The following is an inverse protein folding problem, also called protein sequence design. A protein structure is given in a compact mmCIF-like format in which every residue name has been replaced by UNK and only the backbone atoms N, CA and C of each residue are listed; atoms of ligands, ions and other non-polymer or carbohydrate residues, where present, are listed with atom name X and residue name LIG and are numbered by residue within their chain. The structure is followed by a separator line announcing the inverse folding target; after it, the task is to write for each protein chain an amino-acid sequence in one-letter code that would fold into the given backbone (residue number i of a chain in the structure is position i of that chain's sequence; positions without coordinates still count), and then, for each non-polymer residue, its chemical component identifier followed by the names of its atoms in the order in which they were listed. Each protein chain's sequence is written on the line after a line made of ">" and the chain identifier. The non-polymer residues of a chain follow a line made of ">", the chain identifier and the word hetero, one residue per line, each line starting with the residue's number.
data_IF_816090287302
#
_entry.id   IF_816090287302
#
_cell.length_a   1.000
_cell.length_b   1.000
_cell.length_c   1.000
_cell.angle_alpha   90.00
_cell.angle_beta   90.00
_cell.angle_gamma   90.00
#
_symmetry.space_group_name_H-M   'P 1'
#
loop_
_entity.id
_entity.type
_entity.pdbx_description
1 polymer ?
#
# COMPACT_ATOMS: atom_id res chain seq x y z
N UNK A 1 -22.78 9.10 -20.92
CA UNK A 1 -22.72 8.32 -19.16
C UNK A 1 -21.08 8.76 -18.76
N UNK A 2 -21.43 9.61 -18.03
CA UNK A 2 -20.02 10.14 -17.41
C UNK A 2 -20.50 9.83 -15.76
N UNK A 3 -19.46 8.31 -15.58
CA UNK A 3 -19.05 8.31 -14.03
C UNK A 3 -17.46 9.39 -14.00
N UNK A 4 -18.02 10.54 -13.39
CA UNK A 4 -17.22 11.41 -13.13
C UNK A 4 -17.57 11.55 -11.21
N UNK A 5 -16.98 11.00 -10.68
CA UNK A 5 -16.93 10.69 -9.05
C UNK A 5 -16.53 12.14 -9.15
N UNK A 6 -17.28 13.09 -8.42
CA UNK A 6 -16.05 14.50 -7.91
C UNK A 6 -15.35 13.73 -6.66
N UNK A 7 -14.62 13.10 -6.27
CA UNK A 7 -13.57 13.49 -5.40
C UNK A 7 -13.05 14.16 -4.94
N UNK A 8 -12.70 15.12 -4.26
CA UNK A 8 -11.96 16.29 -3.70
C UNK A 8 -10.02 15.88 -3.11
N UNK A 9 -9.35 16.15 -4.03
CA UNK A 9 -8.12 15.77 -3.27
C UNK A 9 -8.08 16.68 -2.10
N UNK A 10 -7.61 15.99 -0.55
CA UNK A 10 -7.56 16.01 0.86
C UNK A 10 -6.38 16.93 1.38
N UNK A 11 -5.35 15.58 0.32
CA UNK A 11 -4.05 15.92 0.77
C UNK A 11 -2.82 14.81 0.34
N UNK A 12 -1.35 15.46 0.56
CA UNK A 12 -0.27 14.41 -0.23
C UNK A 12 0.52 14.83 0.51
N UNK A 13 1.36 13.89 0.44
CA UNK A 13 2.65 13.80 1.06
C UNK A 13 4.02 13.29 -0.35
N UNK A 14 5.33 13.43 0.52
CA UNK A 14 6.44 13.14 -0.43
C UNK A 14 7.15 12.42 0.69
N UNK A 15 8.27 11.53 0.25
CA UNK A 15 9.32 11.31 0.94
C UNK A 15 10.44 10.82 0.11
N UNK A 16 11.69 11.29 0.29
CA UNK A 16 13.31 11.18 0.10
C UNK A 16 13.45 9.84 0.51
N UNK A 17 13.82 9.31 -0.37
CA UNK A 17 14.17 7.88 -0.32
C UNK A 17 15.82 7.32 -0.97
N UNK A 18 16.44 7.89 -1.24
CA UNK A 18 17.51 8.20 -1.72
C UNK A 18 17.25 6.76 -2.98
N UNK A 19 18.55 5.94 -3.02
CA UNK A 19 18.72 4.77 -4.00
C UNK A 19 17.61 3.35 -3.71
N UNK A 20 16.39 3.39 -4.31
CA UNK A 20 16.00 2.13 -3.67
C UNK A 20 15.45 1.52 -5.08
N UNK A 21 14.74 0.26 -4.90
CA UNK A 21 14.33 -0.08 -6.09
C UNK A 21 12.65 -0.08 -6.08
N UNK A 22 12.06 0.44 -7.28
CA UNK A 22 10.71 0.59 -7.10
C UNK A 22 9.50 -0.11 -6.11
N UNK A 23 9.59 -1.13 -6.21
CA UNK A 23 8.79 -1.79 -4.79
C UNK A 23 9.23 -1.72 -3.61
N UNK A 24 10.15 -1.15 -2.90
CA UNK A 24 10.71 -0.65 -1.83
C UNK A 24 10.28 0.89 -1.89
N UNK A 25 10.28 1.42 -2.62
CA UNK A 25 9.18 2.93 -3.05
C UNK A 25 8.21 3.21 -2.54
N UNK A 26 7.48 2.21 -3.21
CA UNK A 26 5.89 1.63 -3.26
C UNK A 26 5.31 1.60 -2.07
N UNK A 27 6.52 0.24 -1.58
CA UNK A 27 5.93 0.06 -0.07
C UNK A 27 6.17 1.43 1.60
N UNK A 28 6.89 1.80 1.10
CA UNK A 28 7.16 3.08 2.02
C UNK A 28 5.70 4.23 1.66
N UNK A 29 5.61 4.51 0.51
CA UNK A 29 4.56 5.36 0.20
C UNK A 29 2.88 4.53 0.86
N UNK A 30 2.79 3.24 0.81
CA UNK A 30 1.74 3.05 1.56
C UNK A 30 1.68 3.13 2.56
N UNK A 31 2.68 2.99 3.80
CA UNK A 31 3.16 3.00 5.20
C UNK A 31 2.76 4.42 5.20
N UNK A 32 3.38 5.43 4.62
CA UNK A 32 3.64 6.96 5.34
C UNK A 32 2.03 7.48 4.86
N UNK A 33 1.30 6.90 3.89
CA UNK A 33 -0.12 7.13 3.49
C UNK A 33 -1.13 6.62 4.61
N UNK A 34 -0.77 5.54 5.24
CA UNK A 34 -1.51 4.84 5.75
C UNK A 34 -1.68 5.56 7.30
N UNK A 35 -0.41 5.92 7.54
CA UNK A 35 0.25 6.38 8.97
C UNK A 35 -0.78 8.00 8.71
N UNK A 36 -0.26 9.06 8.01
CA UNK A 36 -0.86 10.18 7.74
C UNK A 36 -2.90 10.06 7.61
N UNK A 37 -3.53 9.28 7.34
CA UNK A 37 -4.93 9.00 7.10
C UNK A 37 -5.03 8.25 8.26
N UNK A 38 -4.08 7.29 9.23
CA UNK A 38 -4.72 7.24 10.40
C UNK A 38 -4.70 8.28 11.46
N UNK A 39 -3.54 9.16 11.52
CA UNK A 39 -3.60 10.59 12.50
C UNK A 39 -4.68 11.70 12.09
N UNK A 40 -5.43 11.51 10.65
CA UNK A 40 -6.11 11.99 10.72
C UNK A 40 -8.23 11.26 10.87
N UNK A 41 -7.77 10.14 11.75
CA UNK A 41 -8.66 9.44 11.87
C UNK A 41 -9.83 8.69 11.39
N UNK A 42 -9.12 8.31 9.99
CA UNK A 42 -9.75 7.61 9.12
C UNK A 42 -9.70 5.85 9.17
N UNK A 43 -10.51 5.38 9.49
CA UNK A 43 -10.33 4.01 9.17
C UNK A 43 -10.50 2.87 8.78
N UNK A 44 -11.43 3.42 7.64
CA UNK A 44 -11.95 2.17 6.87
C UNK A 44 -11.24 2.97 5.03
N UNK A 45 -10.37 2.65 4.60
CA UNK A 45 -9.87 3.23 3.59
C UNK A 45 -9.67 2.75 2.73
N UNK A 46 -9.18 2.50 0.71
CA UNK A 46 -9.35 1.79 -0.45
C UNK A 46 -7.42 2.59 -0.59
N UNK A 47 -7.21 1.76 -0.84
CA UNK A 47 -5.70 1.78 -1.06
C UNK A 47 -5.49 1.91 -2.61
N UNK A 48 -5.05 2.73 -4.16
CA UNK A 48 -5.08 2.17 -5.41
C UNK A 48 -3.55 2.22 -5.23
N UNK A 49 -2.73 1.56 -5.74
CA UNK A 49 -1.55 1.35 -6.35
C UNK A 49 -1.16 0.09 -7.64
N UNK A 50 -0.66 0.97 -8.55
CA UNK A 50 -0.41 -0.02 -9.78
C UNK A 50 0.59 -0.97 -10.23
N UNK A 51 1.65 -1.30 -8.89
CA UNK A 51 2.45 -2.39 -8.81
C UNK A 51 1.43 -3.22 -8.23
N UNK A 52 1.36 -4.58 -8.75
CA UNK A 52 1.33 -5.57 -9.03
C UNK A 52 1.89 -6.63 -7.74
N UNK A 53 2.97 -6.63 -8.00
CA UNK A 53 4.16 -7.39 -7.11
C UNK A 53 3.77 -6.76 -5.58
N UNK A 54 3.37 -5.65 -5.27
CA UNK A 54 3.15 -5.10 -4.16
C UNK A 54 1.83 -5.20 -3.59
N UNK A 55 0.89 -5.58 -4.22
CA UNK A 55 -0.52 -5.78 -4.04
C UNK A 55 -0.81 -7.55 -4.12
N UNK A 56 0.16 -8.38 -4.30
CA UNK A 56 0.55 -9.42 -3.78
C UNK A 56 1.38 -9.76 -2.45
N UNK A 57 1.96 -8.84 -2.70
CA UNK A 57 2.92 -8.83 -0.84
C UNK A 57 2.14 -8.26 0.13
N UNK A 58 1.62 -7.19 0.00
CA UNK A 58 0.33 -6.92 1.13
C UNK A 58 -0.76 -7.84 1.29
N UNK A 59 -1.22 -8.29 0.12
CA UNK A 59 -2.40 -9.28 0.39
C UNK A 59 -1.43 -10.78 1.33
N UNK A 60 -0.57 -11.03 0.50
CA UNK A 60 -0.04 -12.64 1.18
C UNK A 60 -0.09 -12.69 2.39
N UNK A 61 0.45 -12.00 3.29
CA UNK A 61 0.61 -11.85 4.31
C UNK A 61 -0.42 -12.50 5.91
N UNK A 62 -1.31 -13.32 5.11
CA UNK A 62 -2.33 -14.45 5.58
C UNK A 62 -2.26 -15.86 5.26
N UNK A 63 -0.75 -16.21 4.27
CA UNK A 63 -0.28 -17.43 4.27
C UNK A 63 0.69 -18.27 4.66
N UNK A 64 1.28 -17.08 5.62
CA UNK A 64 2.75 -17.86 6.86
C UNK A 64 2.23 -18.29 7.83
N UNK A 65 1.32 -18.98 7.95
CA UNK A 65 0.54 -19.89 8.68
C UNK A 65 0.84 -21.03 8.54
N UNK A 66 1.76 -21.68 7.73
CA UNK A 66 1.70 -23.38 7.45
C UNK A 66 3.02 -23.71 6.93
N UNK A 67 3.83 -23.90 8.22
CA UNK A 67 4.68 -24.54 8.42
C UNK A 67 4.85 -26.20 7.35
N UNK A 68 5.00 -26.04 6.24
CA UNK A 68 5.47 -27.08 5.42
C UNK A 68 6.74 -26.81 5.27
N UNK A 69 7.44 -27.82 6.17
CA UNK A 69 8.93 -28.10 5.53
C UNK A 69 9.07 -29.05 4.82
N UNK A 70 9.02 -28.61 3.65
CA UNK A 70 9.67 -29.94 2.70
C UNK A 70 11.03 -30.44 2.82
N UNK A 71 10.70 -31.55 3.57
CA UNK A 71 11.73 -32.13 3.49
C UNK A 71 12.03 -32.97 2.16
N UNK A 72 13.59 -32.63 1.77
CA UNK A 72 13.79 -34.19 0.41
C UNK A 72 14.54 -35.00 1.36
#
# INVERSE_FOLDING_TARGET
>A
MEYCGKGSWIVGYNRFLGKCSVFVAELWGILDGLLLIQKQGYNEIIIQFDNLEVVVAISDSKLERSNSTLVR
#
